data_IF_610759389851
#
_entry.id   IF_610759389851
#
_cell.length_a   1.000
_cell.length_b   1.000
_cell.length_c   1.000
_cell.angle_alpha   90.00
_cell.angle_beta   90.00
_cell.angle_gamma   90.00
#
_symmetry.space_group_name_H-M   'P 1'
#
loop_
_entity.id
_entity.type
_entity.pdbx_description
1 polymer ?
#
# COMPACT_ATOMS: atom_id res chain seq x y z
N UNK A 1 -50.35 2.39 -4.78
CA UNK A 1 -49.27 2.10 -3.84
C UNK A 1 -48.38 1.19 -3.47
N UNK A 2 -47.24 1.66 -3.86
CA UNK A 2 -46.20 0.33 -4.61
C UNK A 2 -46.00 -0.54 -3.42
N UNK A 3 -46.16 -1.53 -3.24
CA UNK A 3 -45.54 -2.97 -2.20
C UNK A 3 -43.84 -2.28 -1.90
N UNK A 4 -43.41 -1.74 -2.09
CA UNK A 4 -41.88 -1.42 -2.02
C UNK A 4 -41.83 -0.13 -1.40
N UNK A 5 -42.62 0.78 -1.29
CA UNK A 5 -42.71 2.07 -0.50
C UNK A 5 -42.93 2.06 0.62
N UNK A 6 -44.22 0.58 1.39
CA UNK A 6 -45.19 0.19 2.24
C UNK A 6 -43.92 0.01 3.31
N UNK A 7 -43.34 -1.22 2.25
CA UNK A 7 -41.80 -2.12 3.16
C UNK A 7 -40.83 -1.25 3.31
N UNK A 8 -40.29 0.14 2.98
CA UNK A 8 -39.62 0.63 3.38
C UNK A 8 -39.52 1.53 4.85
N UNK A 9 -41.12 1.80 4.52
CA UNK A 9 -41.94 2.77 6.02
C UNK A 9 -41.83 1.94 7.08
N UNK A 10 -42.19 0.70 6.87
CA UNK A 10 -42.29 -0.34 8.14
C UNK A 10 -40.77 -0.95 8.07
N UNK A 11 -40.11 -0.71 7.68
CA UNK A 11 -38.33 -0.66 8.20
C UNK A 11 -37.65 0.41 8.75
N UNK A 12 -37.99 1.76 8.98
CA UNK A 12 -38.14 2.69 9.43
C UNK A 12 -38.91 2.64 10.58
N UNK A 13 -40.01 2.69 10.73
CA UNK A 13 -41.06 2.31 11.64
C UNK A 13 -40.24 1.42 12.74
N UNK A 14 -39.96 -0.05 11.96
CA UNK A 14 -39.00 -1.10 12.78
C UNK A 14 -37.68 -0.71 13.45
N UNK A 15 -37.06 0.39 12.82
CA UNK A 15 -36.13 1.14 13.53
C UNK A 15 -34.92 0.57 12.87
N UNK A 16 -35.43 -0.50 11.79
CA UNK A 16 -34.20 -0.71 11.23
C UNK A 16 -33.34 -0.19 10.09
N UNK A 17 -33.33 0.79 9.56
CA UNK A 17 -33.75 1.97 8.87
C UNK A 17 -33.72 3.32 9.65
N UNK A 18 -32.22 4.20 8.94
CA UNK A 18 -32.44 5.53 9.48
C UNK A 18 -33.29 6.07 8.44
N UNK A 19 -33.42 7.64 9.07
CA UNK A 19 -34.08 8.55 7.75
C UNK A 19 -33.52 8.68 7.06
N UNK A 20 -31.79 9.03 6.87
CA UNK A 20 -31.48 9.11 5.43
C UNK A 20 -31.56 7.99 5.01
N UNK A 21 -31.36 6.61 5.21
CA UNK A 21 -31.14 5.50 4.40
C UNK A 21 -32.52 5.37 3.71
N UNK A 22 -33.66 5.25 4.16
CA UNK A 22 -34.96 5.38 4.06
C UNK A 22 -34.85 6.58 2.86
N UNK A 23 -35.05 7.41 2.99
CA UNK A 23 -34.99 8.70 2.09
C UNK A 23 -34.58 8.04 0.85
N UNK A 24 -33.23 7.85 0.48
CA UNK A 24 -32.42 7.41 -0.44
C UNK A 24 -33.01 5.84 -1.20
N UNK A 25 -33.57 5.16 -0.83
CA UNK A 25 -34.31 4.05 -0.91
C UNK A 25 -35.88 4.24 -2.04
N UNK A 26 -36.33 5.47 -0.69
CA UNK A 26 -37.37 5.98 -1.52
C UNK A 26 -37.23 6.83 -3.08
N UNK A 27 -35.86 7.44 -3.09
CA UNK A 27 -35.31 8.52 -4.14
C UNK A 27 -35.41 7.07 -4.99
N UNK A 28 -34.67 6.54 -4.73
CA UNK A 28 -33.94 5.31 -5.93
C UNK A 28 -35.39 4.56 -6.43
N UNK A 29 -36.50 4.25 -5.76
CA UNK A 29 -37.93 3.91 -6.45
C UNK A 29 -38.61 5.04 -6.69
N UNK A 30 -38.53 5.94 -7.04
CA UNK A 30 -38.67 7.30 -7.65
C UNK A 30 -38.20 7.95 -8.49
N UNK A 31 -37.32 6.74 -8.67
CA UNK A 31 -36.82 7.40 -10.63
C UNK A 31 -37.28 7.12 -11.44
N UNK A 32 -38.34 7.53 -12.77
CA UNK A 32 -38.72 6.93 -13.61
C UNK A 32 -37.55 6.31 -14.40
N UNK A 33 -38.02 5.10 -14.25
CA UNK A 33 -37.07 4.41 -15.91
C UNK A 33 -37.11 4.88 -17.37
N UNK A 34 -36.09 5.62 -17.28
CA UNK A 34 -35.41 6.42 -18.22
C UNK A 34 -33.79 6.97 -18.66
N UNK A 35 -33.25 5.81 -18.85
CA UNK A 35 -32.59 6.47 -20.22
C UNK A 35 -32.22 5.12 -20.29
N UNK A 36 -32.74 4.41 -21.45
CA UNK A 36 -32.55 3.48 -22.38
C UNK A 36 -31.43 3.80 -23.00
N UNK A 37 -30.42 2.73 -22.52
CA UNK A 37 -29.20 2.07 -23.34
C UNK A 37 -29.82 2.22 -25.08
N UNK A 38 -28.50 2.95 -25.88
CA UNK A 38 -28.96 2.51 -27.22
C UNK A 38 -28.56 0.94 -27.11
N UNK A 39 -30.07 0.57 -27.63
CA UNK A 39 -29.77 -0.66 -28.83
C UNK A 39 -28.51 -0.82 -29.75
N UNK A 40 -28.25 -2.46 -29.64
CA UNK A 40 -26.69 -2.93 -29.89
C UNK A 40 -27.11 -3.04 -31.03
N UNK A 41 -28.43 -2.99 -31.97
CA UNK A 41 -28.67 -3.02 -32.95
C UNK A 41 -27.83 -1.41 -34.06
N UNK A 42 -27.95 -0.17 -33.36
CA UNK A 42 -27.40 1.09 -33.67
C UNK A 42 -26.20 1.04 -33.83
N UNK A 43 -25.24 0.66 -32.81
CA UNK A 43 -23.85 0.33 -32.59
C UNK A 43 -23.39 -0.04 -33.85
N UNK A 44 -23.90 -1.33 -34.44
CA UNK A 44 -24.19 -2.00 -34.97
C UNK A 44 -24.40 -1.42 -36.66
N UNK A 45 -24.41 -0.33 -36.77
CA UNK A 45 -25.15 0.01 -38.05
C UNK A 45 -24.20 1.63 -37.95
N UNK A 46 -23.25 1.65 -37.20
CA UNK A 46 -22.25 2.74 -37.29
C UNK A 46 -20.89 2.29 -37.69
N UNK A 47 -20.59 1.18 -37.14
CA UNK A 47 -18.99 0.21 -37.52
C UNK A 47 -19.43 -0.25 -38.77
N UNK A 48 -20.12 -0.38 -39.80
CA UNK A 48 -20.30 -0.53 -41.30
C UNK A 48 -19.80 0.18 -42.28
N UNK A 49 -19.28 1.47 -41.72
CA UNK A 49 -19.09 2.03 -43.07
C UNK A 49 -17.30 2.54 -43.21
N UNK A 50 -16.49 1.79 -42.70
CA UNK A 50 -15.38 2.01 -42.65
C UNK A 50 -14.74 0.73 -42.61
N UNK A 51 -15.27 -0.25 -43.28
CA UNK A 51 -14.45 -1.74 -43.39
C UNK A 51 -14.39 -2.08 -44.63
N UNK A 52 -13.67 -1.83 -45.62
CA UNK A 52 -13.41 -2.36 -47.05
C UNK A 52 -13.65 -3.87 -46.92
N UNK A 53 -14.47 -4.68 -47.20
CA UNK A 53 -14.50 -5.90 -47.06
C UNK A 53 -13.91 -7.09 -47.79
N UNK A 54 -13.23 -7.93 -47.13
CA UNK A 54 -12.53 -9.02 -47.22
C UNK A 54 -13.33 -9.79 -49.07
N UNK A 55 -12.72 -10.12 -50.28
CA UNK A 55 -13.29 -10.62 -51.35
C UNK A 55 -14.45 -11.85 -51.33
N UNK A 56 -15.49 -11.51 -51.88
CA UNK A 56 -16.53 -12.50 -51.98
C UNK A 56 -16.18 -13.75 -52.29
N UNK A 57 -16.52 -14.52 -50.99
CA UNK A 57 -16.08 -16.12 -51.17
C UNK A 57 -17.10 -16.79 -51.91
N UNK A 58 -16.70 -16.98 -53.21
CA UNK A 58 -18.26 -17.98 -53.75
C UNK A 58 -18.77 -19.49 -53.38
N UNK A 59 -20.24 -19.34 -52.87
CA UNK A 59 -20.67 -20.36 -52.51
C UNK A 59 -20.73 -21.46 -53.25
N UNK A 60 -19.25 -22.31 -53.12
CA UNK A 60 -19.15 -23.83 -54.25
C UNK A 60 -18.88 -24.60 -52.60
N UNK A 61 -19.22 -25.22 -51.77
CA UNK A 61 -18.96 -26.09 -50.97
C UNK A 61 -20.35 -27.63 -51.15
N UNK A 62 -19.37 -27.88 -52.26
CA UNK A 62 -20.50 -29.07 -52.99
C UNK A 62 -20.23 -30.42 -50.95
N UNK A 63 -20.79 -31.64 -51.23
CA UNK A 63 -20.64 -32.40 -50.57
C UNK A 63 -19.39 -33.28 -50.33
N UNK A 64 -18.53 -32.26 -49.57
CA UNK A 64 -17.09 -33.12 -49.09
C UNK A 64 -16.54 -34.50 -49.94
N UNK A 65 -16.11 -34.04 -50.83
CA UNK A 65 -14.99 -35.04 -51.58
C UNK A 65 -13.74 -34.64 -50.92
N UNK A 66 -13.83 -35.46 -50.07
CA UNK A 66 -11.96 -35.35 -49.09
C UNK A 66 -11.52 -36.08 -50.65
N UNK A 67 -10.26 -35.87 -50.67
CA UNK A 67 -9.16 -36.08 -51.99
C UNK A 67 -8.56 -37.18 -51.25
N UNK A 68 -8.85 -38.49 -51.53
CA UNK A 68 -7.72 -39.31 -50.81
C UNK A 68 -6.27 -39.02 -50.74
N UNK A 69 -5.69 -38.58 -50.20
CA UNK A 69 -4.05 -38.65 -50.79
C UNK A 69 -3.56 -37.27 -49.10
N UNK A 70 -4.27 -37.17 -47.81
CA UNK A 70 -3.47 -36.51 -47.21
C UNK A 70 -3.05 -37.16 -46.30
N UNK A 71 -1.87 -37.66 -46.06
CA UNK A 71 -0.80 -37.95 -44.75
C UNK A 71 -0.92 -37.55 -43.77
N UNK A 72 -1.51 -38.14 -42.67
CA UNK A 72 -1.56 -37.32 -41.39
C UNK A 72 -0.65 -36.13 -41.19
N UNK A 73 -0.72 -34.88 -40.90
CA UNK A 73 0.07 -33.95 -40.62
C UNK A 73 0.66 -34.28 -39.23
N UNK A 74 2.55 -34.54 -39.18
CA UNK A 74 2.81 -34.80 -38.12
C UNK A 74 2.76 -34.02 -36.67
N UNK A 75 2.76 -34.26 -36.00
CA UNK A 75 2.61 -33.42 -34.61
C UNK A 75 3.42 -32.27 -33.99
N UNK A 76 2.79 -30.91 -34.39
CA UNK A 76 3.91 -29.92 -34.17
C UNK A 76 4.52 -30.14 -33.13
N UNK A 77 6.10 -29.99 -32.80
CA UNK A 77 6.81 -30.55 -31.36
C UNK A 77 5.62 -28.42 -30.71
N UNK A 78 5.92 -29.06 -28.77
CA UNK A 78 5.39 -27.55 -28.45
C UNK A 78 6.00 -26.63 -28.57
N UNK A 79 5.69 -25.35 -28.48
CA UNK A 79 6.91 -24.53 -28.90
C UNK A 79 7.97 -24.32 -27.34
N UNK A 80 8.96 -23.62 -27.22
CA UNK A 80 9.47 -23.41 -26.54
C UNK A 80 8.62 -22.42 -25.62
N UNK A 81 8.97 -22.21 -24.00
CA UNK A 81 8.33 -21.39 -23.36
C UNK A 81 9.52 -19.86 -24.01
N UNK A 82 8.37 -19.07 -24.62
CA UNK A 82 8.68 -17.20 -24.70
C UNK A 82 9.07 -17.15 -23.42
N UNK A 83 10.39 -16.43 -24.00
CA UNK A 83 11.12 -15.13 -22.81
C UNK A 83 9.82 -14.42 -22.35
N UNK A 84 10.35 -14.38 -21.05
CA UNK A 84 9.18 -13.26 -19.91
C UNK A 84 9.48 -11.65 -21.01
N UNK A 85 8.41 -11.24 -21.27
CA UNK A 85 8.33 -9.59 -22.15
C UNK A 85 8.89 -9.21 -20.87
N UNK A 86 9.81 -7.99 -21.64
CA UNK A 86 10.91 -7.01 -20.64
C UNK A 86 9.68 -6.13 -19.83
N UNK A 87 9.98 -5.53 -19.09
CA UNK A 87 9.10 -4.29 -18.24
C UNK A 87 9.06 -3.38 -19.84
N UNK A 88 7.58 -2.88 -19.49
CA UNK A 88 7.29 -1.56 -20.18
C UNK A 88 7.90 -0.36 -19.87
N UNK A 89 8.00 0.79 -20.94
CA UNK A 89 9.07 1.82 -20.30
C UNK A 89 7.80 2.31 -19.86
N UNK A 90 8.33 3.48 -19.04
CA UNK A 90 7.61 4.45 -18.55
C UNK A 90 6.95 5.28 -19.77
N UNK A 91 5.43 5.48 -19.53
CA UNK A 91 4.39 6.36 -20.65
C UNK A 91 5.29 7.69 -20.88
N UNK A 92 5.26 8.66 -21.59
CA UNK A 92 5.25 9.80 -21.75
C UNK A 92 3.90 9.99 -21.01
N UNK A 93 4.41 11.39 -20.41
CA UNK A 93 2.92 12.33 -19.51
C UNK A 93 1.84 12.52 -20.94
N UNK A 94 0.26 12.34 -20.43
CA UNK A 94 -0.46 12.31 -20.88
C UNK A 94 -0.96 13.55 -21.64
N UNK A 95 -0.33 14.55 -20.71
CA UNK A 95 -0.74 15.99 -20.37
C UNK A 95 -1.31 16.13 -19.37
N UNK A 96 -1.43 17.52 -18.56
CA UNK A 96 -1.19 17.91 -17.12
C UNK A 96 -2.46 17.43 -16.43
N UNK A 97 -3.99 17.35 -17.05
CA UNK A 97 -5.17 16.63 -16.87
C UNK A 97 -4.88 15.01 -16.81
N UNK A 98 -4.44 14.66 -17.63
CA UNK A 98 -4.31 12.87 -17.89
C UNK A 98 -3.78 12.71 -16.80
N UNK A 99 -2.83 13.21 -16.25
CA UNK A 99 -1.50 12.83 -15.19
C UNK A 99 -1.88 13.30 -13.78
N UNK A 100 -3.03 13.87 -13.72
CA UNK A 100 -3.78 14.62 -12.55
C UNK A 100 -4.85 13.25 -12.19
N UNK A 101 -5.47 13.00 -13.22
CA UNK A 101 -5.90 11.89 -13.55
C UNK A 101 -5.59 10.80 -12.68
N UNK A 102 -4.42 10.29 -13.10
CA UNK A 102 -3.49 9.23 -12.79
C UNK A 102 -3.05 8.95 -11.61
N UNK A 103 -2.61 10.37 -10.93
CA UNK A 103 -2.46 10.13 -9.62
C UNK A 103 -3.70 9.94 -8.76
N UNK A 104 -4.63 10.58 -8.59
CA UNK A 104 -5.88 10.07 -7.97
C UNK A 104 -6.17 8.84 -7.72
N UNK A 105 -6.46 8.21 -8.74
CA UNK A 105 -6.24 6.96 -8.92
C UNK A 105 -5.59 5.92 -8.67
N UNK A 106 -4.25 6.17 -8.58
CA UNK A 106 -3.10 6.19 -8.29
C UNK A 106 -3.27 6.15 -5.98
N UNK A 107 -3.30 6.96 -5.99
CA UNK A 107 -3.73 7.32 -4.56
C UNK A 107 -4.71 6.87 -3.64
N UNK A 108 -5.88 6.60 -4.15
CA UNK A 108 -7.41 5.65 -4.38
C UNK A 108 -7.04 4.32 -4.37
N UNK A 109 -6.57 3.38 -5.59
CA UNK A 109 -6.13 2.22 -5.23
C UNK A 109 -5.24 2.10 -3.86
N UNK A 110 -4.36 2.82 -3.49
CA UNK A 110 -3.29 2.65 -2.22
C UNK A 110 -4.61 3.02 -0.74
N UNK A 111 -5.58 3.37 -0.96
CA UNK A 111 -6.14 3.70 0.57
C UNK A 111 -6.53 4.96 1.06
N UNK A 112 -5.73 5.65 0.11
CA UNK A 112 -4.65 7.59 0.56
C UNK A 112 -6.09 8.45 -0.06
N UNK A 113 -6.81 9.02 0.76
CA UNK A 113 -7.77 9.98 0.74
C UNK A 113 -7.22 11.44 0.61
N UNK A 114 -8.02 12.42 0.46
CA UNK A 114 -7.68 13.95 0.43
C UNK A 114 -6.99 14.24 1.78
N UNK A 115 -7.52 14.05 2.89
CA UNK A 115 -7.47 14.44 3.92
C UNK A 115 -5.73 13.77 4.74
N UNK A 116 -5.92 12.70 4.56
CA UNK A 116 -4.36 12.01 4.49
C UNK A 116 -3.19 12.94 3.70
N UNK A 117 -3.29 12.79 2.46
CA UNK A 117 -2.42 13.25 1.73
C UNK A 117 -1.99 14.67 2.14
N UNK A 118 -3.48 15.84 2.63
CA UNK A 118 -3.29 17.08 2.86
C UNK A 118 -2.46 17.33 4.39
N UNK A 119 -2.69 16.27 5.77
CA UNK A 119 -1.91 16.35 6.38
C UNK A 119 -0.28 15.84 6.13
N UNK A 120 0.19 15.05 5.39
CA UNK A 120 1.04 14.54 5.21
C UNK A 120 2.01 15.59 4.49
N UNK A 121 1.62 16.51 3.63
CA UNK A 121 1.72 17.24 2.77
C UNK A 121 2.11 18.86 4.33
N UNK A 122 0.93 18.61 4.97
CA UNK A 122 1.22 19.78 6.10
C UNK A 122 2.62 19.38 7.00
N UNK A 123 2.90 17.91 7.01
CA UNK A 123 4.05 17.92 7.97
C UNK A 123 5.39 17.77 7.24
N UNK A 124 5.43 17.28 6.36
CA UNK A 124 6.74 17.13 5.42
C UNK A 124 7.27 17.98 4.00
N UNK A 125 5.78 18.62 4.06
CA UNK A 125 6.19 19.52 2.99
C UNK A 125 5.69 18.77 1.58
N UNK A 126 5.87 19.35 0.28
CA UNK A 126 5.72 19.07 -0.67
C UNK A 126 6.99 17.78 -1.11
N UNK A 127 6.13 16.37 -0.95
CA UNK A 127 6.49 15.07 -0.84
C UNK A 127 6.22 14.68 -2.62
N UNK A 128 6.93 13.73 -3.01
CA UNK A 128 5.89 13.07 -4.48
C UNK A 128 5.26 12.19 -4.04
N UNK A 129 4.22 12.54 -4.59
CA UNK A 129 2.90 10.94 -4.77
C UNK A 129 3.21 9.89 -4.41
N UNK A 130 4.47 9.17 -4.95
CA UNK A 130 4.83 7.98 -4.80
C UNK A 130 5.57 8.08 -3.44
N UNK A 131 6.05 8.96 -2.91
CA UNK A 131 6.06 8.46 -1.21
C UNK A 131 5.24 8.92 -0.15
N UNK A 132 3.78 9.72 -0.67
CA UNK A 132 3.15 9.15 -0.13
C UNK A 132 2.40 7.91 -0.29
N UNK A 133 2.37 7.24 -0.98
CA UNK A 133 1.73 6.52 -1.15
C UNK A 133 2.80 5.16 -0.58
N UNK A 134 4.24 5.47 -0.02
CA UNK A 134 4.73 4.74 0.23
C UNK A 134 4.21 4.82 1.63
N UNK A 135 4.36 5.71 2.48
CA UNK A 135 3.71 6.60 3.73
C UNK A 135 2.44 5.23 3.88
N UNK A 136 1.85 5.48 2.90
CA UNK A 136 0.63 4.85 3.51
C UNK A 136 0.33 3.78 3.40
N UNK A 137 1.19 2.88 2.44
CA UNK A 137 1.29 1.34 2.61
C UNK A 137 1.68 0.64 3.26
N UNK A 138 2.55 1.49 4.38
CA UNK A 138 3.24 1.51 5.65
C UNK A 138 2.63 1.40 6.87
N UNK A 139 1.22 1.96 6.53
CA UNK A 139 0.18 2.52 8.08
C UNK A 139 0.92 3.33 8.52
N UNK A 140 1.38 4.32 7.81
CA UNK A 140 2.46 5.62 8.79
C UNK A 140 1.15 6.30 8.95
N UNK A 141 0.99 6.94 10.13
CA UNK A 141 -0.05 8.03 10.24
C UNK A 141 0.28 9.37 10.36
N UNK A 142 -0.42 10.52 9.80
CA UNK A 142 0.30 11.85 10.02
C UNK A 142 0.50 12.28 11.28
N UNK A 143 -0.34 11.65 12.36
CA UNK A 143 0.13 12.08 13.83
C UNK A 143 1.43 11.80 14.17
N UNK A 144 1.67 10.43 13.89
CA UNK A 144 3.54 9.48 14.30
C UNK A 144 4.54 10.35 13.45
N UNK A 145 4.03 10.88 12.07
CA UNK A 145 4.97 12.04 11.44
C UNK A 145 5.59 13.05 12.52
N UNK A 146 4.07 13.77 12.39
CA UNK A 146 4.38 14.92 13.75
C UNK A 146 5.21 15.30 15.24
N UNK A 147 4.55 13.98 15.70
CA UNK A 147 5.74 13.41 16.81
C UNK A 147 7.13 13.49 16.62
N UNK A 148 7.22 12.58 15.61
CA UNK A 148 8.45 12.27 15.20
C UNK A 148 9.54 13.40 14.72
N UNK A 149 8.90 14.45 14.05
CA UNK A 149 9.12 15.76 13.76
C UNK A 149 9.81 16.79 15.05
N UNK A 150 8.44 16.56 16.04
CA UNK A 150 8.55 16.98 17.41
C UNK A 150 10.07 16.94 17.86
N UNK A 151 10.17 15.86 18.12
CA UNK A 151 11.53 15.20 18.72
C UNK A 151 13.06 16.18 18.27
N UNK A 152 13.06 16.91 16.84
CA UNK A 152 14.03 17.42 16.11
C UNK A 152 15.18 16.56 15.61
N UNK A 153 14.90 15.70 14.88
CA UNK A 153 15.28 14.53 14.05
C UNK A 153 14.95 15.39 13.23
N UNK A 154 16.23 14.73 11.91
CA UNK A 154 16.39 15.04 10.44
C UNK A 154 15.93 14.23 9.89
N UNK A 155 14.84 13.64 9.65
CA UNK A 155 14.31 12.34 9.01
C UNK A 155 13.83 12.52 7.75
N UNK A 156 14.26 11.95 6.95
CA UNK A 156 14.14 11.98 5.59
C UNK A 156 12.45 10.79 5.22
N UNK A 157 11.84 10.85 4.24
CA UNK A 157 10.56 10.35 4.31
C UNK A 157 11.02 8.65 4.25
N UNK A 158 12.21 8.25 3.82
CA UNK A 158 12.55 6.58 3.61
C UNK A 158 12.60 6.30 5.01
N UNK A 159 13.53 7.44 6.22
CA UNK A 159 13.95 7.06 7.25
C UNK A 159 12.52 7.05 8.39
N UNK A 160 11.60 7.87 7.89
CA UNK A 160 10.22 7.62 8.44
C UNK A 160 9.46 6.16 8.12
N UNK A 161 9.24 5.37 7.12
CA UNK A 161 8.99 4.58 6.18
C UNK A 161 9.78 3.24 7.14
N UNK A 162 11.42 3.41 7.64
CA UNK A 162 12.18 2.46 7.91
C UNK A 162 11.67 2.45 9.44
N UNK A 163 11.31 3.25 10.40
CA UNK A 163 10.80 3.37 11.46
C UNK A 163 9.51 2.73 11.65
N UNK A 164 8.52 2.98 10.72
CA UNK A 164 7.04 2.65 10.73
C UNK A 164 7.22 0.84 10.76
N UNK A 165 8.02 0.57 9.85
CA UNK A 165 8.17 -0.68 9.70
C UNK A 165 9.27 -1.16 10.53
N UNK A 166 9.99 -1.09 11.58
CA UNK A 166 10.83 -1.67 12.20
C UNK A 166 10.34 -1.43 13.85
N UNK A 167 9.13 -0.36 13.66
CA UNK A 167 8.29 -0.35 15.17
C UNK A 167 9.52 0.70 16.32
N UNK A 168 9.81 1.58 15.76
CA UNK A 168 10.80 2.72 15.96
C UNK A 168 9.46 3.71 16.79
N UNK A 169 9.13 3.85 18.14
CA UNK A 169 8.28 4.97 18.39
C UNK A 169 8.80 6.17 18.92
N UNK A 170 7.58 6.87 18.74
CA UNK A 170 7.92 8.37 19.02
C UNK A 170 8.61 8.52 21.28
N UNK A 171 7.83 7.42 21.71
CA UNK A 171 8.28 7.66 23.32
C UNK A 171 9.57 6.85 23.45
N UNK A 172 9.59 6.06 22.56
CA UNK A 172 11.39 4.95 22.88
C UNK A 172 11.98 6.55 22.37
N UNK A 173 12.23 7.13 21.06
CA UNK A 173 13.16 8.30 20.68
C UNK A 173 13.34 8.94 21.53
N UNK A 174 12.16 9.68 21.75
CA UNK A 174 12.17 10.46 23.82
C UNK A 174 12.89 10.29 24.89
N UNK A 175 12.52 9.15 25.02
CA UNK A 175 13.71 8.75 25.75
C UNK A 175 14.80 7.87 26.03
N UNK A 176 15.37 7.83 24.50
CA UNK A 176 16.68 7.97 24.48
C UNK A 176 17.90 9.37 24.46
N UNK A 177 16.93 9.85 24.00
CA UNK A 177 17.46 11.49 24.25
C UNK A 177 17.14 12.11 25.67
N UNK A 178 16.22 11.58 26.58
CA UNK A 178 16.93 11.83 27.99
C UNK A 178 17.15 10.40 28.54
N UNK A 179 18.14 9.58 28.33
CA UNK A 179 18.94 9.41 28.63
C UNK A 179 20.62 9.57 28.40
N UNK A 180 20.85 10.69 27.36
CA UNK A 180 21.60 11.47 26.64
C UNK A 180 22.07 10.57 25.36
N UNK A 181 21.61 9.97 24.66
CA UNK A 181 21.65 9.77 23.41
C UNK A 181 21.06 10.84 22.68
N UNK A 182 21.07 11.63 22.34
CA UNK A 182 20.85 12.99 21.38
C UNK A 182 21.43 12.78 19.86
N UNK A 183 22.69 12.08 20.09
CA UNK A 183 23.43 12.20 19.05
C UNK A 183 22.91 10.93 17.75
N UNK A 184 22.19 10.04 18.22
CA UNK A 184 21.94 8.94 17.24
C UNK A 184 21.58 8.98 15.92
N UNK A 185 21.60 8.39 15.34
CA UNK A 185 21.52 7.82 13.89
C UNK A 185 19.96 7.54 13.84
N UNK A 186 19.18 7.64 12.43
CA UNK A 186 18.11 6.66 11.87
C UNK A 186 18.47 5.43 12.37
N UNK A 187 19.67 5.06 11.39
CA UNK A 187 20.35 3.47 11.07
C UNK A 187 19.97 3.26 12.63
N UNK A 188 20.94 3.88 13.37
CA UNK A 188 21.10 3.28 14.98
C UNK A 188 19.73 3.20 15.56
N UNK A 189 18.67 3.97 15.37
CA UNK A 189 17.39 3.99 15.93
C UNK A 189 17.00 2.40 15.52
N UNK A 190 16.57 2.15 14.32
CA UNK A 190 16.07 1.51 13.87
C UNK A 190 16.99 -0.21 14.23
N UNK A 191 18.21 -0.24 14.65
CA UNK A 191 19.02 -1.09 14.70
C UNK A 191 18.80 -1.44 16.37
N UNK A 192 18.50 -0.75 17.43
CA UNK A 192 18.43 -0.59 18.61
C UNK A 192 16.74 -1.44 18.65
N UNK A 193 15.83 -0.84 17.73
CA UNK A 193 14.42 -1.63 17.99
C UNK A 193 14.51 -2.97 17.57
N UNK A 194 15.26 -3.41 16.30
CA UNK A 194 15.50 -4.48 15.72
C UNK A 194 15.85 -5.60 16.92
N UNK A 195 16.78 -4.82 17.68
CA UNK A 195 17.44 -5.59 18.74
C UNK A 195 17.13 -5.91 20.00
N UNK A 196 15.61 -5.14 20.23
CA UNK A 196 15.31 -5.07 21.36
C UNK A 196 15.49 -4.09 22.59
N UNK A 197 16.67 -3.46 21.79
CA UNK A 197 17.17 -2.22 22.98
C UNK A 197 15.84 -1.40 23.68
N UNK A 198 15.78 -1.41 24.59
CA UNK A 198 15.23 -0.04 25.38
C UNK A 198 15.65 0.62 26.26
N UNK A 199 14.95 1.69 26.70
CA UNK A 199 15.75 2.36 27.89
C UNK A 199 15.74 1.54 29.35
N UNK A 200 14.72 0.92 29.26
CA UNK A 200 15.22 -0.49 30.78
C UNK A 200 16.63 -1.28 30.51
N UNK A 201 17.02 -1.61 29.40
CA UNK A 201 18.23 -2.34 29.07
C UNK A 201 19.05 -1.24 29.04
N UNK A 202 19.27 0.16 28.65
CA UNK A 202 20.51 0.69 29.17
C UNK A 202 20.74 1.23 30.42
N UNK A 203 19.33 1.63 31.28
CA UNK A 203 19.63 1.96 32.38
C UNK A 203 20.25 0.78 33.32
N UNK A 204 19.96 -0.50 32.91
CA UNK A 204 20.29 -2.11 33.66
C UNK A 204 21.85 -1.87 33.43
N UNK A 205 22.36 -1.42 32.02
CA UNK A 205 23.54 -1.72 31.99
C UNK A 205 24.38 -0.32 32.39
N UNK A 206 23.86 0.51 32.73
CA UNK A 206 24.66 1.51 33.58
C UNK A 206 24.14 1.15 34.91
N UNK A 207 24.04 0.88 35.65
CA UNK A 207 24.03 0.08 37.05
C UNK A 207 24.48 -1.05 37.04
N UNK A 208 24.73 -1.72 36.10
CA UNK A 208 25.92 -2.90 36.12
C UNK A 208 27.41 -1.91 35.87
N UNK A 209 27.40 -0.85 35.97
CA UNK A 209 28.56 -0.12 35.73
C UNK A 209 29.43 -0.12 34.15
N UNK A 210 28.84 -0.47 33.05
CA UNK A 210 28.93 -0.34 32.07
C UNK A 210 28.10 1.11 31.52
N UNK A 211 29.12 1.90 31.32
CA UNK A 211 29.24 3.73 31.11
C UNK A 211 29.39 3.75 29.62
N UNK A 212 29.41 5.11 29.20
CA UNK A 212 29.80 4.96 27.92
C UNK A 212 29.91 4.25 26.77
N UNK A 213 28.53 3.57 26.74
CA UNK A 213 28.67 2.88 25.42
C UNK A 213 28.27 3.30 24.37
N UNK A 214 28.69 2.86 23.27
CA UNK A 214 28.29 3.67 21.72
C UNK A 214 26.79 3.16 21.86
N UNK A 215 25.88 3.14 20.72
CA UNK A 215 24.55 2.57 19.95
C UNK A 215 25.25 0.84 19.42
N UNK A 216 26.09 1.12 18.90
CA UNK A 216 26.54 -0.37 18.05
C UNK A 216 26.91 -1.17 19.47
N UNK A 217 27.82 -1.02 20.46
CA UNK A 217 28.08 -1.88 21.47
C UNK A 217 26.74 -2.11 22.44
N UNK A 218 25.44 -1.20 22.48
CA UNK A 218 24.63 -1.58 23.05
C UNK A 218 24.17 -2.78 22.31
N UNK A 219 23.26 -2.11 20.77
CA UNK A 219 22.96 -3.57 20.00
C UNK A 219 24.07 -4.78 20.05
N UNK A 220 25.19 -4.89 20.33
CA UNK A 220 26.08 -6.12 20.10
C UNK A 220 25.61 -6.90 21.51
N UNK A 221 25.60 -5.83 22.39
CA UNK A 221 25.27 -6.58 24.05
C UNK A 221 24.10 -7.22 24.10
N UNK A 222 22.87 -6.67 23.39
CA UNK A 222 21.32 -7.09 23.10
C UNK A 222 21.66 -8.74 22.18
N UNK A 223 22.12 -8.01 20.78
CA UNK A 223 22.36 -9.38 20.24
C UNK A 223 22.75 -10.73 21.04
N UNK A 224 23.43 -10.73 21.68
CA UNK A 224 24.82 -11.72 22.29
C UNK A 224 23.54 -11.88 23.99
N UNK A 225 23.07 -10.84 24.22
CA UNK A 225 22.05 -11.53 25.54
C UNK A 225 22.74 -10.91 26.51
N UNK A 226 23.57 -10.07 26.69
CA UNK A 226 23.89 -9.38 27.83
C UNK A 226 23.35 -8.57 28.70
N UNK A 227 22.64 -9.22 29.83
CA UNK A 227 22.34 -8.43 30.66
C UNK A 227 23.04 -8.15 31.99
N UNK A 228 22.23 -6.76 32.59
CA UNK A 228 22.70 -6.69 33.88
C UNK A 228 24.05 -7.69 34.86
N UNK A 229 22.85 -8.47 34.60
CA UNK A 229 22.67 -9.77 35.74
C UNK A 229 24.35 -10.77 35.26
N UNK A 230 24.37 -10.65 34.01
CA UNK A 230 25.47 -11.71 33.33
C UNK A 230 26.68 -10.59 33.63
N UNK A 231 26.57 -9.09 33.36
CA UNK A 231 27.70 -8.39 34.18
C UNK A 231 28.30 -8.43 35.18
N UNK A 232 27.24 -8.60 36.16
CA UNK A 232 27.52 -8.50 37.30
C UNK A 232 27.77 -9.79 37.78
N UNK A 233 27.66 -10.93 37.75
CA UNK A 233 27.79 -12.69 37.71
C UNK A 233 29.65 -12.51 36.61
N UNK A 234 29.53 -11.68 35.85
CA UNK A 234 31.28 -11.57 35.22
C UNK A 234 32.30 -10.76 36.23
N UNK A 235 31.88 -10.03 36.85
CA UNK A 235 32.82 -9.07 37.55
C UNK A 235 32.72 -10.16 38.89
N UNK A 236 31.79 -10.86 39.70
CA UNK A 236 31.93 -11.88 40.96
C UNK A 236 33.15 -12.29 40.86
N UNK A 237 33.08 -13.26 39.47
CA UNK A 237 34.03 -14.42 39.12
C UNK A 237 35.18 -13.20 38.93
N UNK A 238 35.52 -12.52 38.59
CA UNK A 238 36.70 -11.43 38.00
C UNK A 238 37.36 -11.30 39.68
N UNK A 239 36.82 -10.85 40.39
CA UNK A 239 36.92 -10.56 41.75
C UNK A 239 37.68 -11.21 42.74
N UNK A 240 37.38 -13.13 42.38
CA UNK A 240 38.09 -14.01 43.30
C UNK A 240 38.86 -14.35 42.65
N UNK A 241 39.17 -14.56 41.48
CA UNK A 241 40.76 -15.38 41.13
C UNK A 241 42.04 -13.81 41.11
#
# INVERSE_FOLDING_TARGET
MDTERTQVLEMLAAGKLTVAEAEMLLAALSRPAAEEMPDVATLKAAAKKDAGGPAAISDSFGPFDRPEGFAPRPPVPPRPPRAPRPPRPPQPSRGRRADVIDQVIRLHNHGIDADYLKKMRAALGDIPIDDVIALGNHGIEPDYVQQMQGLGLDLSVEDVVAFGIHGVEADFVAEMIGLGFDHLTPDDLVAMSIHGVDSEMIANLDRAGLTDLSADEIVALAIHGVDADFVAAMREKVSKT
#
